data_IF_456385742559
#
_entry.id   IF_456385742559
#
_cell.length_a   1.000
_cell.length_b   1.000
_cell.length_c   1.000
_cell.angle_alpha   90.00
_cell.angle_beta   90.00
_cell.angle_gamma   90.00
#
_symmetry.space_group_name_H-M   'P 1'
#
loop_
_entity.id
_entity.type
_entity.pdbx_description
1 polymer ?
#
# COMPACT_ATOMS: atom_id res chain seq x y z
N UNK A 1 14.24 -13.78 7.19
CA UNK A 1 13.91 -12.73 7.61
C UNK A 1 12.79 -11.89 7.47
N UNK A 2 11.49 -11.82 7.51
CA UNK A 2 10.21 -12.03 7.42
C UNK A 2 9.91 -10.12 6.95
N UNK A 3 10.43 -10.26 5.61
CA UNK A 3 9.77 -8.60 5.34
C UNK A 3 8.48 -8.69 5.01
N UNK A 4 7.71 -7.36 4.94
CA UNK A 4 6.26 -7.60 4.50
C UNK A 4 6.61 -6.98 3.28
N UNK A 5 5.94 -7.37 1.92
CA UNK A 5 5.72 -6.71 0.49
C UNK A 5 4.74 -5.88 0.85
N UNK A 6 4.92 -4.59 0.46
CA UNK A 6 3.67 -3.78 -0.19
C UNK A 6 4.20 -3.47 -1.96
N UNK A 7 2.54 -3.12 -2.71
CA UNK A 7 3.28 -2.60 -4.01
C UNK A 7 2.29 -1.39 -4.09
N UNK A 8 2.94 -0.52 -5.07
CA UNK A 8 2.71 0.56 -5.26
C UNK A 8 2.64 0.49 -7.26
N UNK A 9 1.78 1.68 -7.40
CA UNK A 9 1.94 2.15 -8.70
C UNK A 9 2.29 3.31 -8.74
N UNK A 10 3.28 4.34 -9.68
CA UNK A 10 4.14 5.29 -9.61
C UNK A 10 4.19 5.83 -10.70
N UNK A 11 4.05 7.21 -11.50
CA UNK A 11 4.67 7.82 -12.49
C UNK A 11 5.81 6.87 -13.03
N UNK A 12 6.27 6.63 -14.45
CA UNK A 12 7.40 6.34 -14.65
C UNK A 12 8.72 6.69 -14.42
N UNK A 13 8.69 8.36 -14.44
CA UNK A 13 9.58 9.52 -13.96
C UNK A 13 10.10 9.44 -12.71
N UNK A 14 9.05 8.98 -12.15
CA UNK A 14 8.84 9.36 -10.17
C UNK A 14 9.98 8.17 -9.70
N UNK A 15 9.95 6.66 -10.39
CA UNK A 15 10.55 5.36 -9.81
C UNK A 15 12.03 5.95 -9.62
N UNK A 16 12.64 6.43 -10.15
CA UNK A 16 14.32 6.72 -9.64
C UNK A 16 14.33 7.99 -8.40
N UNK A 17 13.44 8.72 -8.26
CA UNK A 17 13.08 9.87 -7.38
C UNK A 17 12.75 8.77 -6.15
N UNK A 18 11.41 8.24 -6.13
CA UNK A 18 10.93 7.24 -5.03
C UNK A 18 11.94 6.25 -4.67
N UNK A 19 12.68 5.62 -5.44
CA UNK A 19 13.91 4.55 -5.06
C UNK A 19 14.85 5.15 -3.95
N UNK A 20 15.29 6.41 -5.02
CA UNK A 20 16.36 6.90 -3.89
C UNK A 20 16.07 7.55 -2.21
N UNK A 21 14.92 7.92 -2.33
CA UNK A 21 14.44 8.19 -1.01
C UNK A 21 14.40 7.11 -0.11
N UNK A 22 13.66 6.27 -0.55
CA UNK A 22 13.52 4.71 0.46
C UNK A 22 14.42 3.84 0.42
N UNK A 23 15.62 4.14 -0.56
CA UNK A 23 17.25 3.38 -0.10
C UNK A 23 17.69 4.26 1.12
N UNK A 24 17.65 5.73 0.94
CA UNK A 24 18.11 6.31 1.70
C UNK A 24 18.50 6.04 3.22
N UNK A 25 16.96 5.57 3.55
CA UNK A 25 16.85 5.22 5.21
C UNK A 25 17.29 3.72 5.47
N UNK A 26 18.55 3.58 5.78
CA UNK A 26 19.11 2.10 5.55
C UNK A 26 18.44 1.17 6.89
N UNK A 27 18.43 0.02 6.03
CA UNK A 27 17.56 -1.44 6.64
C UNK A 27 16.21 -0.98 6.98
N UNK A 28 15.31 -0.34 6.23
CA UNK A 28 14.10 0.05 6.44
C UNK A 28 13.04 -0.74 5.21
N UNK A 29 13.21 -0.54 4.65
CA UNK A 29 13.10 -1.43 2.67
C UNK A 29 14.07 -1.13 1.78
N UNK A 30 13.61 -2.78 0.76
CA UNK A 30 14.15 -2.73 -0.37
C UNK A 30 13.49 -2.41 -1.64
N UNK A 31 13.49 -1.59 -2.42
CA UNK A 31 12.89 -1.28 -3.58
C UNK A 31 13.33 -2.45 -5.17
N UNK A 32 11.87 -3.03 -5.28
CA UNK A 32 12.40 -3.98 -6.73
C UNK A 32 10.45 -2.85 -7.93
N UNK A 33 11.94 -2.86 -8.75
CA UNK A 33 10.53 -2.74 -10.26
C UNK A 33 10.21 -4.06 -10.27
N UNK A 34 8.74 -4.32 -10.30
CA UNK A 34 8.14 -5.33 -10.96
C UNK A 34 7.67 -5.38 -11.83
N UNK A 35 7.13 -4.43 -12.61
CA UNK A 35 6.80 -4.21 -14.20
C UNK A 35 6.97 -2.31 -14.61
N UNK A 36 8.33 -2.32 -15.19
CA UNK A 36 8.97 -0.91 -15.65
C UNK A 36 7.50 -0.74 -16.50
N UNK A 37 6.92 -0.96 -17.27
CA UNK A 37 5.88 -0.94 -18.47
C UNK A 37 4.63 0.15 -17.79
N UNK A 38 4.12 -1.00 -16.66
CA UNK A 38 2.97 0.08 -15.33
C UNK A 38 3.89 0.44 -14.80
N UNK A 39 4.71 0.49 -14.51
CA UNK A 39 5.54 1.44 -13.21
C UNK A 39 4.45 1.27 -11.68
N UNK A 40 5.22 -0.20 -11.80
CA UNK A 40 4.51 -0.96 -10.87
C UNK A 40 6.20 -1.40 -9.75
N UNK A 41 5.73 -1.02 -8.38
CA UNK A 41 6.88 -1.31 -7.49
C UNK A 41 6.52 -2.12 -6.02
N UNK A 42 7.34 -3.06 -5.78
CA UNK A 42 7.69 -3.82 -4.42
C UNK A 42 8.50 -3.10 -4.09
N UNK A 43 7.98 -2.50 -2.34
CA UNK A 43 8.43 -2.66 -0.81
C UNK A 43 8.48 -3.67 -0.24
N UNK A 44 9.86 -4.31 0.26
CA UNK A 44 9.62 -5.33 0.73
C UNK A 44 10.32 -4.45 2.36
N UNK A 45 9.45 -4.53 3.09
CA UNK A 45 9.44 -3.70 4.11
C UNK A 45 10.06 -4.76 5.73
N UNK A 46 11.09 -4.04 5.99
CA UNK A 46 12.20 -4.43 6.93
C UNK A 46 11.06 -4.65 8.41
N UNK A 47 10.58 -5.72 9.48
CA UNK A 47 9.54 -5.78 10.59
C UNK A 47 9.96 -4.46 11.54
N UNK A 48 9.02 -3.88 11.80
CA UNK A 48 9.09 -2.51 12.68
C UNK A 48 9.06 -1.47 12.25
N UNK A 49 9.53 -1.25 10.68
CA UNK A 49 9.49 0.17 10.01
C UNK A 49 8.36 0.63 9.80
N UNK A 50 7.00 0.06 9.76
CA UNK A 50 5.73 0.05 8.72
C UNK A 50 5.49 1.61 9.11
N UNK A 51 5.28 2.34 10.40
CA UNK A 51 5.03 3.53 10.85
C UNK A 51 5.67 4.53 10.28
N UNK A 52 7.15 4.35 10.15
CA UNK A 52 8.07 5.01 9.74
C UNK A 52 8.11 5.30 8.50
N UNK A 53 8.06 3.82 7.65
CA UNK A 53 7.61 3.62 6.61
C UNK A 53 6.20 4.70 6.03
N UNK A 54 4.74 5.12 6.70
CA UNK A 54 3.91 5.41 6.43
C UNK A 54 4.19 6.80 6.35
N UNK A 55 4.97 7.28 7.17
CA UNK A 55 5.15 8.86 7.52
C UNK A 55 5.98 9.35 6.54
N UNK A 56 6.86 8.74 5.69
CA UNK A 56 7.62 8.91 4.67
C UNK A 56 7.20 8.96 3.42
N UNK A 57 6.21 7.87 3.21
CA UNK A 57 5.01 7.79 2.02
C UNK A 57 4.13 8.55 2.00
N UNK A 58 3.76 9.31 3.15
CA UNK A 58 3.08 10.02 3.47
C UNK A 58 3.18 11.96 2.77
N UNK A 59 4.48 11.98 3.14
CA UNK A 59 5.86 12.99 2.94
C UNK A 59 5.48 13.25 1.19
N UNK A 60 6.09 12.09 0.46
CA UNK A 60 5.92 11.70 -0.43
C UNK A 60 4.85 12.32 -1.69
N UNK A 61 3.43 11.95 -0.93
CA UNK A 61 2.48 12.23 -1.56
C UNK A 61 2.36 13.26 -2.01
N UNK A 62 2.57 14.44 -1.16
CA UNK A 62 2.62 16.02 -1.85
C UNK A 62 3.65 16.13 -2.70
N UNK A 63 4.72 15.60 -3.36
CA UNK A 63 5.87 15.63 -4.28
C UNK A 63 5.21 14.54 -5.07
N UNK A 64 4.83 13.66 -5.29
CA UNK A 64 4.64 12.52 -6.72
C UNK A 64 3.41 11.95 -6.10
N UNK A 65 2.54 10.57 -7.47
CA UNK A 65 1.68 10.40 -7.14
C UNK A 65 1.99 8.76 -6.24
N UNK A 66 1.35 8.58 -5.48
CA UNK A 66 1.83 6.68 -5.26
C UNK A 66 0.63 6.11 -4.88
N UNK A 67 0.03 5.16 -6.03
CA UNK A 67 -1.49 4.33 -5.39
C UNK A 67 -0.55 3.27 -5.00
N UNK A 68 -1.28 2.85 -3.93
CA UNK A 68 -1.32 1.19 -3.11
C UNK A 68 -1.87 0.54 -4.45
N UNK A 69 -1.30 -0.49 -4.30
CA UNK A 69 -1.80 -1.89 -5.33
C UNK A 69 -2.22 -2.93 -4.45
N UNK A 70 -3.29 -3.67 -4.59
CA UNK A 70 -3.38 -4.92 -3.75
C UNK A 70 -3.14 -5.74 -4.62
N UNK A 71 -2.55 -7.24 -4.03
CA UNK A 71 -1.53 -7.97 -4.70
C UNK A 71 -2.50 -8.38 -5.72
N UNK A 72 -3.89 -8.91 -5.49
CA UNK A 72 -4.33 -9.53 -6.17
C UNK A 72 -4.62 -9.02 -7.51
N UNK A 73 -4.32 -7.43 -7.87
CA UNK A 73 -4.40 -6.73 -9.02
C UNK A 73 -3.73 -7.02 -9.60
N UNK A 74 -2.34 -7.21 -9.13
CA UNK A 74 -1.33 -7.66 -10.15
C UNK A 74 -1.07 -8.66 -10.14
N UNK A 75 -1.58 -9.96 -9.51
CA UNK A 75 -1.52 -11.18 -9.90
C UNK A 75 -2.68 -11.91 -11.20
N UNK A 76 -3.39 -10.62 -10.92
CA UNK A 76 -4.66 -11.03 -12.26
C UNK A 76 -4.25 -10.79 -13.68
N UNK A 77 -3.06 -9.30 -13.93
CA UNK A 77 -2.84 -8.87 -14.74
C UNK A 77 -1.36 -10.03 -15.79
N UNK A 78 -0.57 -11.03 -14.74
CA UNK A 78 -0.03 -11.65 -15.19
C UNK A 78 -0.61 -13.34 -15.78
N UNK A 79 -1.38 -13.28 -15.72
CA UNK A 79 -2.23 -14.37 -16.37
C UNK A 79 -2.88 -15.31 -15.43
N UNK A 80 -4.38 -15.23 -14.70
CA UNK A 80 -5.27 -16.34 -14.74
C UNK A 80 -4.89 -17.36 -13.18
N UNK A 81 -5.05 -16.36 -12.23
CA UNK A 81 -5.01 -16.97 -11.28
C UNK A 81 -6.07 -16.35 -10.19
N UNK A 82 -7.90 -16.51 -10.18
CA UNK A 82 -8.77 -16.52 -9.10
C UNK A 82 -8.48 -16.32 -7.89
N UNK A 83 -7.48 -15.62 -7.14
CA UNK A 83 -7.57 -15.25 -6.11
C UNK A 83 -8.95 -14.52 -5.33
N UNK A 84 -9.85 -15.42 -4.27
CA UNK A 84 -10.76 -14.98 -4.00
C UNK A 84 -10.51 -14.10 -2.33
N UNK A 85 -10.87 -13.22 -2.82
CA UNK A 85 -10.68 -12.23 -2.07
C UNK A 85 -10.82 -12.86 -0.45
N UNK A 86 -10.50 -12.83 0.45
CA UNK A 86 -10.89 -12.79 1.80
C UNK A 86 -11.15 -12.14 2.78
N UNK A 87 -11.96 -11.26 2.51
CA UNK A 87 -12.77 -10.05 3.54
C UNK A 87 -12.04 -9.52 4.54
N UNK A 88 -11.95 -8.34 4.22
CA UNK A 88 -11.98 -7.35 5.40
C UNK A 88 -12.88 -6.10 5.53
N UNK A 89 -14.05 -6.74 6.08
CA UNK A 89 -15.61 -5.99 5.89
C UNK A 89 -15.27 -5.55 7.05
N UNK A 90 -14.66 -4.13 6.66
CA UNK A 90 -14.61 -2.91 8.33
C UNK A 90 -16.18 -2.25 8.33
N UNK A 91 -16.97 -2.98 8.95
CA UNK A 91 -18.03 -2.69 9.52
C UNK A 91 -17.68 -1.64 10.54
N UNK A 92 -17.55 -0.66 10.09
CA UNK A 92 -17.64 0.79 10.92
C UNK A 92 -19.28 0.90 11.16
N UNK A 93 -19.91 -0.26 11.67
CA UNK A 93 -21.01 0.12 12.57
C UNK A 93 -20.90 1.51 13.81
N UNK A 94 -20.76 2.25 13.75
CA UNK A 94 -21.54 3.48 14.77
C UNK A 94 -21.93 4.94 14.44
N UNK A 95 -22.94 4.43 13.45
CA UNK A 95 -24.09 5.35 13.28
C UNK A 95 -24.98 5.46 14.40
N UNK A 96 -24.90 6.72 15.13
CA UNK A 96 -25.50 7.24 16.11
C UNK A 96 -27.15 7.40 15.72
N UNK A 97 -28.16 6.62 15.92
CA UNK A 97 -29.60 6.96 15.96
C UNK A 97 -30.08 6.61 17.49
N UNK A 98 -30.07 7.80 18.53
CA UNK A 98 -30.84 8.08 19.81
C UNK A 98 -32.59 8.69 18.90
N UNK A 99 -33.24 7.98 19.14
CA UNK A 99 -34.41 8.86 20.12
C UNK A 99 -35.09 7.42 20.80
N UNK A 100 -34.98 7.96 22.04
CA UNK A 100 -35.88 7.05 23.11
C UNK A 100 -36.71 8.27 22.95
N UNK A 101 -38.13 7.92 22.43
CA UNK A 101 -39.18 8.02 22.83
C UNK A 101 -40.24 6.73 22.47
N UNK A 102 -41.14 6.74 23.29
CA UNK A 102 -42.01 5.94 23.68
C UNK A 102 -41.91 4.46 24.06
N UNK A 103 -41.52 4.37 25.26
CA UNK A 103 -42.96 3.34 26.29
C UNK A 103 -42.25 2.96 27.31
N UNK A 104 -42.84 4.16 28.06
CA UNK A 104 -44.08 3.76 29.53
C UNK A 104 -44.43 4.81 30.46
#
# INVERSE_FOLDING_TARGET
>A
MDTQSRYFRLHRRDIAYFKFIIESYEGMAVLRTRDPREAIVELMVAPGWEKDLEAVLEGLREEITIEPLEPECFLAKMGGLKFEARNSKLETSTNVQNPNDRNK
#
